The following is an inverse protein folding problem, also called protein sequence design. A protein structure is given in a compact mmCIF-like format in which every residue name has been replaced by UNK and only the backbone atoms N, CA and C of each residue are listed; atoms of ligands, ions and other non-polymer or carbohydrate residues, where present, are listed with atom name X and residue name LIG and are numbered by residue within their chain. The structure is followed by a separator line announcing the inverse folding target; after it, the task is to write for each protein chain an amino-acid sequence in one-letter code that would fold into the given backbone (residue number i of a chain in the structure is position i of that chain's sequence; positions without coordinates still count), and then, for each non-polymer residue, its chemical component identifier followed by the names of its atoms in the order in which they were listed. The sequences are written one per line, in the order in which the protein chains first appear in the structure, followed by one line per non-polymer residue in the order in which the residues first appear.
data_IF_623705286559
#
_entry.id   IF_623705286559
#
_cell.length_a   1.000
_cell.length_b   1.000
_cell.length_c   1.000
_cell.angle_alpha   90.00
_cell.angle_beta   90.00
_cell.angle_gamma   90.00
#
_symmetry.space_group_name_H-M   'P 1'
#
loop_
_entity.id
_entity.type
_entity.pdbx_description
1 polymer ?
#
# COMPACT_ATOMS: atom_id res chain seq x y z
N UNK A 1 27.64 -11.04 17.78
CA UNK A 1 26.93 -9.79 18.71
C UNK A 1 27.32 -9.63 17.25
N UNK A 2 26.92 -9.42 16.14
CA UNK A 2 27.02 -8.65 14.67
C UNK A 2 25.96 -8.08 14.03
N UNK A 3 24.76 -8.50 14.66
CA UNK A 3 22.98 -7.98 13.94
C UNK A 3 22.60 -6.35 14.57
N UNK A 4 22.88 -5.57 15.70
CA UNK A 4 22.45 -4.49 15.92
C UNK A 4 22.59 -3.40 15.49
N UNK A 5 24.03 -3.51 14.74
CA UNK A 5 24.27 -1.81 13.84
C UNK A 5 23.61 -1.94 12.48
N UNK A 6 23.19 -3.10 12.07
CA UNK A 6 22.64 -3.77 10.23
C UNK A 6 21.13 -2.69 9.87
N UNK A 7 20.28 -3.03 11.38
CA UNK A 7 19.06 -2.79 11.01
C UNK A 7 18.39 -1.31 11.00
N UNK A 8 19.25 -0.26 11.75
CA UNK A 8 18.99 1.01 12.24
C UNK A 8 19.50 1.64 10.68
N UNK A 9 20.41 1.65 9.83
CA UNK A 9 20.86 2.01 8.77
C UNK A 9 19.84 1.71 7.41
N UNK A 10 19.03 0.75 7.53
CA UNK A 10 17.96 0.16 6.22
C UNK A 10 16.60 0.96 6.42
N UNK A 11 16.61 0.95 7.60
CA UNK A 11 15.05 2.49 8.16
C UNK A 11 15.05 3.48 7.57
N UNK A 12 16.12 4.08 8.02
CA UNK A 12 16.90 5.10 7.72
C UNK A 12 17.31 6.03 5.76
N UNK A 13 17.63 4.66 5.40
CA UNK A 13 18.31 4.59 4.33
C UNK A 13 16.77 4.41 3.52
N UNK A 14 15.51 3.62 3.70
CA UNK A 14 14.27 4.18 3.06
C UNK A 14 13.99 5.56 3.05
N UNK A 15 14.02 6.31 4.26
CA UNK A 15 13.60 7.91 3.93
C UNK A 15 14.85 8.86 3.14
N UNK A 16 16.01 8.18 2.58
CA UNK A 16 16.59 8.65 1.61
C UNK A 16 16.10 8.51 0.36
N UNK A 17 15.79 7.10 0.55
CA UNK A 17 15.28 6.28 -1.06
C UNK A 17 13.73 7.06 -1.65
N UNK A 18 13.53 7.46 -0.50
CA UNK A 18 11.96 8.66 -0.51
C UNK A 18 12.20 10.13 -0.89
N UNK A 19 13.47 10.72 -0.93
CA UNK A 19 13.81 11.73 -1.08
C UNK A 19 14.00 11.68 -2.54
N UNK A 20 15.00 10.78 -2.75
CA UNK A 20 15.38 10.78 -4.32
C UNK A 20 14.47 10.76 -4.79
N UNK A 21 13.66 9.60 -4.89
CA UNK A 21 12.32 9.39 -6.06
C UNK A 21 11.32 10.74 -6.04
N UNK A 22 11.53 11.20 -4.85
CA UNK A 22 10.59 12.75 -4.76
C UNK A 22 11.08 13.64 -5.72
N UNK A 23 12.17 13.94 -5.59
CA UNK A 23 13.25 14.72 -6.70
C UNK A 23 13.39 14.23 -7.63
N UNK A 24 13.82 12.91 -7.99
CA UNK A 24 13.80 12.38 -9.59
C UNK A 24 12.11 12.51 -10.46
N UNK A 25 11.32 12.45 -9.61
CA UNK A 25 10.29 12.64 -10.15
C UNK A 25 9.73 14.53 -10.11
N UNK A 26 9.80 15.22 -9.39
CA UNK A 26 10.30 16.45 -9.77
C UNK A 26 10.84 17.29 -11.04
N UNK A 27 12.03 16.41 -11.23
CA UNK A 27 13.19 16.92 -12.20
C UNK A 27 12.30 16.27 -13.24
N UNK A 28 12.21 15.13 -13.41
CA UNK A 28 11.25 14.39 -14.26
C UNK A 28 10.14 15.32 -15.12
N UNK A 29 9.46 15.79 -14.34
CA UNK A 29 8.21 16.50 -14.54
C UNK A 29 8.77 17.80 -15.14
N UNK A 30 9.21 18.67 -14.73
CA UNK A 30 10.10 19.72 -14.86
C UNK A 30 10.86 19.93 -16.50
N UNK A 31 11.45 18.59 -16.61
CA UNK A 31 11.59 18.35 -18.18
C UNK A 31 10.86 18.28 -19.15
N UNK A 32 9.40 17.52 -18.66
CA UNK A 32 8.29 17.62 -19.40
C UNK A 32 7.26 18.87 -19.78
N UNK A 33 7.61 19.54 -19.46
CA UNK A 33 7.29 21.12 -19.22
C UNK A 33 5.51 21.09 -17.92
N UNK A 34 5.94 20.33 -17.25
CA UNK A 34 4.46 20.58 -16.21
C UNK A 34 5.13 21.09 -15.12
N UNK A 35 3.89 21.93 -14.33
CA UNK A 35 3.91 22.63 -12.99
C UNK A 35 4.03 21.76 -11.63
N UNK A 36 5.05 20.91 -11.88
CA UNK A 36 5.28 20.37 -10.14
C UNK A 36 5.45 21.75 -9.64
N UNK A 37 5.20 20.93 -8.20
CA UNK A 37 5.19 21.95 -6.62
C UNK A 37 6.35 21.25 -6.61
N UNK A 38 7.39 22.46 -5.53
CA UNK A 38 8.67 21.86 -5.05
C UNK A 38 8.80 20.86 -3.74
N UNK A 39 9.58 19.34 -4.26
CA UNK A 39 9.65 18.74 -2.88
C UNK A 39 9.77 19.03 -1.60
N UNK A 40 8.58 19.27 -0.71
CA UNK A 40 8.90 19.72 0.79
C UNK A 40 9.40 18.95 1.71
N UNK A 41 10.05 19.53 3.00
CA UNK A 41 10.51 18.94 4.19
C UNK A 41 9.64 18.28 4.77
N UNK A 42 9.74 17.32 5.38
CA UNK A 42 8.51 16.72 6.33
C UNK A 42 8.75 16.51 7.76
N UNK A 43 8.48 17.55 8.23
CA UNK A 43 8.51 17.66 9.54
C UNK A 43 7.92 17.12 10.61
N UNK A 44 8.27 17.01 12.12
CA UNK A 44 7.64 15.95 13.04
C UNK A 44 6.35 15.38 12.96
N UNK A 45 6.01 14.03 13.35
CA UNK A 45 4.37 14.04 13.11
C UNK A 45 4.25 13.64 11.58
N UNK A 46 4.61 14.40 11.11
CA UNK A 46 3.92 13.90 9.36
C UNK A 46 4.62 12.92 8.59
N UNK A 47 5.46 12.18 9.14
CA UNK A 47 5.89 10.55 9.05
C UNK A 47 5.05 9.92 9.45
N UNK A 48 3.95 8.96 8.98
CA UNK A 48 3.13 8.55 9.72
C UNK A 48 3.85 6.48 9.34
N UNK A 49 4.93 6.50 8.46
CA UNK A 49 5.33 5.06 8.19
C UNK A 49 6.59 4.71 8.25
N UNK A 50 7.22 3.59 8.47
CA UNK A 50 8.61 3.53 8.82
C UNK A 50 8.78 1.90 8.26
N UNK A 51 10.02 1.64 7.07
CA UNK A 51 9.57 0.85 6.14
C UNK A 51 11.43 -0.11 6.75
N UNK A 52 11.05 -1.36 7.03
CA UNK A 52 12.28 -2.62 6.97
C UNK A 52 12.16 -3.29 5.92
N UNK A 53 13.38 -2.59 4.57
CA UNK A 53 13.55 -3.75 3.20
C UNK A 53 13.57 -4.87 3.14
N UNK A 54 14.51 -5.28 3.95
CA UNK A 54 15.39 -6.85 3.97
C UNK A 54 15.46 -7.40 5.00
N UNK A 55 15.64 -6.85 6.48
CA UNK A 55 16.20 -7.38 7.60
C UNK A 55 16.08 -6.06 9.04
N UNK A 56 15.63 -6.88 9.91
CA UNK A 56 14.95 -6.42 11.13
C UNK A 56 14.17 -6.61 11.27
N UNK A 57 13.04 -7.39 10.71
CA UNK A 57 11.82 -8.28 11.06
C UNK A 57 11.73 -9.75 10.85
N UNK A 58 10.99 -10.45 12.03
CA UNK A 58 10.89 -11.88 11.63
C UNK A 58 9.49 -11.73 12.39
N UNK A 59 8.65 -12.51 11.14
CA UNK A 59 7.17 -13.00 11.06
C UNK A 59 7.35 -14.44 12.01
N UNK A 60 6.07 -14.81 12.84
CA UNK A 60 5.92 -16.23 13.20
C UNK A 60 4.35 -16.27 13.79
N UNK A 61 4.13 -17.25 12.74
CA UNK A 61 2.47 -16.99 13.12
C UNK A 61 1.69 -15.89 12.91
N UNK A 62 1.00 -15.06 14.05
CA UNK A 62 0.59 -14.60 14.22
C UNK A 62 1.35 -13.13 15.22
N UNK A 63 2.52 -13.19 15.35
CA UNK A 63 3.55 -12.44 16.01
C UNK A 63 4.59 -11.86 14.78
N UNK A 64 4.45 -10.36 14.75
CA UNK A 64 5.60 -9.77 14.02
C UNK A 64 6.75 -9.32 15.30
N UNK A 65 7.85 -9.60 15.22
CA UNK A 65 9.15 -9.10 15.45
C UNK A 65 9.73 -8.33 15.03
N UNK A 66 9.60 -6.87 14.94
CA UNK A 66 10.60 -5.61 15.06
C UNK A 66 11.97 -5.50 15.50
N UNK A 67 12.72 -5.29 15.30
CA UNK A 67 14.25 -4.84 15.67
C UNK A 67 13.80 -3.83 16.31
N UNK A 68 14.02 -3.26 17.88
CA UNK A 68 14.05 -2.38 18.27
C UNK A 68 12.84 -2.14 18.94
N UNK A 69 11.76 -2.34 18.41
CA UNK A 69 10.24 -2.09 18.81
C UNK A 69 10.30 -3.65 20.02
N UNK A 70 10.69 -5.34 19.43
CA UNK A 70 10.10 -5.99 19.88
C UNK A 70 8.79 -6.90 18.92
N UNK A 71 8.15 -7.59 20.11
CA UNK A 71 7.17 -8.32 19.44
C UNK A 71 5.96 -8.09 19.52
N UNK A 72 4.96 -8.33 18.50
CA UNK A 72 3.70 -7.73 18.67
C UNK A 72 2.80 -8.66 17.59
N UNK A 73 1.62 -8.98 18.30
CA UNK A 73 0.59 -9.73 18.06
C UNK A 73 -0.20 -9.11 16.96
N UNK A 74 -0.07 -9.73 15.75
CA UNK A 74 -0.70 -8.91 14.46
C UNK A 74 -1.84 -9.90 14.49
N UNK A 75 -3.32 -8.80 13.83
CA UNK A 75 -4.14 -9.74 13.78
C UNK A 75 -3.93 -9.78 11.68
N UNK A 76 -3.58 -11.40 10.87
CA UNK A 76 -3.65 -11.44 9.75
C UNK A 76 -5.10 -11.13 8.80
N UNK A 77 -4.85 -10.80 7.67
CA UNK A 77 -5.87 -10.73 7.08
C UNK A 77 -6.15 -11.65 5.65
N UNK A 78 -4.66 -12.22 5.40
CA UNK A 78 -4.84 -13.17 4.79
C UNK A 78 -2.99 -14.06 5.17
N UNK A 79 -2.79 -15.23 4.87
CA UNK A 79 -1.70 -16.07 5.59
C UNK A 79 -0.49 -15.46 3.92
N UNK A 80 0.42 -15.05 4.54
CA UNK A 80 1.92 -14.92 3.63
C UNK A 80 2.49 -15.87 2.96
N UNK A 81 2.35 -15.66 2.03
CA UNK A 81 2.80 -17.17 0.95
C UNK A 81 4.24 -16.06 0.40
N UNK A 82 5.11 -17.27 0.29
CA UNK A 82 6.59 -16.86 -0.24
C UNK A 82 7.52 -16.31 0.57
N UNK A 83 8.65 -15.68 0.43
CA UNK A 83 9.49 -15.20 1.08
C UNK A 83 9.20 -13.59 1.20
N UNK A 84 9.27 -12.99 2.64
CA UNK A 84 8.83 -11.91 2.68
C UNK A 84 9.64 -11.13 2.41
N UNK A 85 10.19 -9.90 1.68
CA UNK A 85 11.38 -8.92 1.43
C UNK A 85 10.88 -7.92 2.10
N UNK A 86 9.76 -7.23 2.54
CA UNK A 86 9.88 -5.70 3.04
C UNK A 86 8.41 -5.63 3.74
N UNK A 87 8.64 -5.09 5.22
CA UNK A 87 7.71 -5.13 6.30
C UNK A 87 7.81 -3.38 6.14
N UNK A 88 6.58 -3.19 5.61
CA UNK A 88 6.40 -1.13 6.46
C UNK A 88 5.13 -1.15 7.50
N UNK A 89 5.32 -0.86 8.89
CA UNK A 89 4.52 -0.46 9.45
C UNK A 89 4.12 1.54 9.24
N UNK A 90 2.82 1.09 9.42
CA UNK A 90 2.01 2.77 8.43
C UNK A 90 0.74 2.73 9.59
N UNK A 91 0.42 4.20 10.66
CA UNK A 91 -0.47 4.43 11.15
C UNK A 91 -1.29 5.36 10.14
N UNK A 92 -2.76 4.47 9.92
CA UNK A 92 -3.53 5.48 9.18
C UNK A 92 -4.41 6.88 10.00
N UNK A 93 -4.96 7.43 9.50
CA UNK A 93 -5.57 8.77 9.56
C UNK A 93 -6.51 8.64 11.20
N UNK A 94 -7.03 7.34 11.37
CA UNK A 94 -7.75 6.83 12.74
C UNK A 94 -6.98 6.93 13.82
N UNK A 95 -5.69 6.43 13.69
CA UNK A 95 -4.84 6.44 14.46
C UNK A 95 -4.19 4.63 14.53
N UNK A 96 -5.00 3.95 13.80
CA UNK A 96 -4.32 2.52 13.65
C UNK A 96 -3.30 1.90 13.05
N UNK A 97 -2.71 0.89 13.36
CA UNK A 97 -1.51 0.85 12.96
C UNK A 97 -1.96 -0.67 12.04
N UNK A 98 -0.82 -0.38 10.45
CA UNK A 98 -0.72 -1.64 9.67
C UNK A 98 0.58 -2.09 9.38
N UNK A 99 0.47 -3.63 10.01
CA UNK A 99 1.47 -3.65 8.88
C UNK A 99 1.85 -4.38 7.60
N UNK A 100 2.43 -3.59 6.48
CA UNK A 100 2.16 -4.46 4.97
C UNK A 100 3.57 -4.87 4.65
N UNK A 101 3.13 -6.31 4.23
CA UNK A 101 4.21 -6.83 4.03
C UNK A 101 4.06 -7.30 2.54
N UNK A 102 5.42 -7.08 2.07
CA UNK A 102 5.79 -7.43 0.68
C UNK A 102 6.64 -8.93 0.34
N UNK A 103 5.66 -10.06 -0.15
CA UNK A 103 6.79 -11.00 -0.18
C UNK A 103 6.87 -11.41 -1.54
N UNK A 104 8.16 -12.30 -1.86
CA UNK A 104 8.00 -12.75 -3.17
C UNK A 104 7.77 -13.77 -3.38
N UNK A 105 6.80 -14.56 -4.33
CA UNK A 105 6.40 -15.71 -4.39
C UNK A 105 6.77 -15.82 -6.21
N UNK A 106 6.72 -17.19 -6.29
CA UNK A 106 7.17 -17.98 -7.44
C UNK A 106 6.23 -17.61 -8.44
N UNK A 107 7.05 -16.83 -10.03
CA UNK A 107 6.38 -17.01 -10.99
C UNK A 107 5.43 -17.78 -11.47
N UNK A 108 4.36 -17.97 -11.69
CA UNK A 108 2.79 -18.68 -11.84
C UNK A 108 3.28 -18.68 -13.56
N UNK A 109 3.88 -20.69 -13.67
CA UNK A 109 4.35 -20.58 -15.02
C UNK A 109 3.53 -20.19 -16.35
N UNK A 110 4.19 -19.38 -17.09
CA UNK A 110 3.34 -19.12 -18.15
C UNK A 110 3.03 -20.09 -19.28
N UNK A 111 2.20 -20.29 -19.17
CA UNK A 111 0.99 -20.83 -19.93
C UNK A 111 0.78 -20.38 -21.20
N UNK A 112 0.96 -21.46 -22.40
CA UNK A 112 1.27 -21.29 -23.71
C UNK A 112 -0.73 -20.67 -23.74
N UNK A 113 -0.81 -19.81 -24.68
CA UNK A 113 -2.48 -19.43 -24.90
C UNK A 113 -2.46 -20.32 -26.06
N UNK A 114 -3.85 -21.21 -26.02
CA UNK A 114 -4.25 -22.19 -27.10
C UNK A 114 -5.36 -21.14 -27.57
N UNK A 115 -5.70 -20.45 -26.76
CA UNK A 115 -7.20 -19.67 -27.42
C UNK A 115 -6.83 -18.22 -27.16
N UNK A 116 -7.13 -16.99 -28.64
CA UNK A 116 -7.40 -15.65 -27.84
C UNK A 116 -9.15 -16.02 -28.01
N UNK A 117 -9.18 -14.72 -26.53
CA UNK A 117 -10.65 -14.41 -26.71
C UNK A 117 -10.24 -12.75 -26.36
N UNK A 118 -11.27 -12.10 -26.87
CA UNK A 118 -11.74 -10.72 -26.35
C UNK A 118 -12.08 -11.02 -25.07
N UNK A 119 -11.91 -9.17 -24.11
CA UNK A 119 -12.06 -9.30 -22.69
C UNK A 119 -12.89 -8.13 -22.89
N UNK A 120 -14.28 -8.06 -22.85
CA UNK A 120 -14.65 -6.56 -22.66
C UNK A 120 -14.79 -5.85 -20.62
N UNK A 121 -14.87 -5.21 -20.43
CA UNK A 121 -15.31 -4.97 -19.09
C UNK A 121 -16.52 -3.48 -18.76
N UNK A 122 -17.39 -4.22 -18.47
CA UNK A 122 -18.39 -3.36 -18.40
C UNK A 122 -19.14 -3.02 -17.14
N UNK A 123 -20.30 -2.19 -17.06
CA UNK A 123 -21.00 -1.97 -15.82
C UNK A 123 -22.22 -2.72 -15.52
N UNK A 124 -22.70 -3.42 -16.88
CA UNK A 124 -23.78 -4.91 -16.71
C UNK A 124 -23.32 -5.48 -16.07
N UNK A 125 -22.10 -5.92 -16.96
CA UNK A 125 -21.06 -7.34 -16.30
C UNK A 125 -19.95 -7.13 -15.97
N UNK A 126 -19.11 -7.35 -15.08
CA UNK A 126 -17.62 -6.77 -14.98
C UNK A 126 -16.81 -7.13 -16.18
N UNK A 127 -17.01 -8.25 -16.60
CA UNK A 127 -16.17 -9.34 -17.86
C UNK A 127 -17.08 -9.83 -18.27
N UNK A 128 -16.96 -9.35 -19.85
CA UNK A 128 -17.37 -10.13 -21.01
C UNK A 128 -16.29 -11.14 -21.74
N UNK A 129 -16.79 -12.04 -22.34
CA UNK A 129 -16.01 -12.94 -23.37
C UNK A 129 -16.05 -13.23 -24.02
N UNK A 130 -15.68 -13.22 -25.32
CA UNK A 130 -16.04 -13.91 -26.50
C UNK A 130 -16.63 -14.91 -26.82
N UNK A 131 -16.47 -15.43 -25.92
CA UNK A 131 -16.68 -16.85 -26.06
C UNK A 131 -18.41 -16.89 -25.43
N UNK A 132 -18.79 -15.83 -25.33
CA UNK A 132 -19.87 -15.38 -24.49
C UNK A 132 -20.40 -15.86 -22.61
N UNK A 133 -19.73 -15.83 -22.54
CA UNK A 133 -19.70 -15.90 -20.79
C UNK A 133 -19.22 -14.70 -20.33
N UNK A 134 -19.78 -14.62 -19.14
CA UNK A 134 -20.06 -13.38 -18.19
C UNK A 134 -19.52 -13.43 -17.06
N UNK A 135 -19.26 -12.74 -16.48
CA UNK A 135 -19.01 -12.66 -14.63
C UNK A 135 -19.83 -11.16 -14.54
N UNK A 136 -20.28 -11.40 -13.51
CA UNK A 136 -21.39 -10.74 -13.23
C UNK A 136 -21.22 -9.34 -12.01
N UNK A 137 -21.05 -8.14 -12.23
CA UNK A 137 -20.74 -6.75 -11.70
C UNK A 137 -21.37 -7.21 -10.09
N UNK A 138 -20.58 -7.32 -9.17
CA UNK A 138 -20.52 -7.00 -7.72
C UNK A 138 -21.54 -6.28 -7.43
N UNK A 139 -21.77 -5.38 -7.84
CA UNK A 139 -22.25 -3.79 -7.20
C UNK A 139 -21.84 -2.87 -5.93
N UNK A 140 -20.87 -3.86 -5.05
CA UNK A 140 -20.30 -3.36 -3.95
C UNK A 140 -20.02 -2.09 -3.74
N UNK A 141 -19.62 -1.16 -5.32
CA UNK A 141 -20.03 0.50 -4.79
C UNK A 141 -20.84 1.09 -4.84
N UNK A 142 -21.91 0.62 -5.68
CA UNK A 142 -23.44 1.24 -5.69
C UNK A 142 -24.25 0.31 -4.90
N UNK A 143 -23.66 -0.18 -3.90
CA UNK A 143 -24.43 -0.55 -2.38
C UNK A 143 -23.82 0.15 -1.66
N UNK A 144 -22.84 0.76 -1.74
CA UNK A 144 -22.18 1.76 -0.79
C UNK A 144 -22.45 2.98 -1.11
N UNK A 145 -22.75 3.61 -2.40
CA UNK A 145 -22.63 4.72 -2.34
C UNK A 145 -23.39 5.70 -1.34
N UNK A 146 -25.01 5.65 -1.03
CA UNK A 146 -25.65 6.18 -0.41
C UNK A 146 -24.35 6.82 1.00
N UNK A 147 -23.73 5.32 1.63
CA UNK A 147 -22.77 5.93 2.84
C UNK A 147 -22.17 6.37 2.91
N UNK A 148 -21.73 6.37 1.41
CA UNK A 148 -20.11 7.14 1.04
C UNK A 148 -20.57 8.57 1.21
N UNK A 149 -21.53 8.79 0.18
CA UNK A 149 -22.67 10.71 0.04
C UNK A 149 -22.42 11.37 1.15
N UNK A 150 -23.46 9.96 2.44
CA UNK A 150 -23.41 10.82 3.75
C UNK A 150 -21.93 11.32 4.43
N UNK A 151 -21.37 10.10 4.58
CA UNK A 151 -20.15 10.25 5.28
C UNK A 151 -19.02 10.96 4.08
N UNK A 152 -19.61 11.93 3.27
CA UNK A 152 -18.46 12.76 2.70
C UNK A 152 -18.79 14.02 3.14
N UNK A 153 -20.82 13.93 3.21
CA UNK A 153 -21.24 15.58 3.59
C UNK A 153 -20.64 15.60 4.85
N UNK A 154 -20.92 15.13 5.91
CA UNK A 154 -20.26 14.99 7.16
C UNK A 154 -18.95 15.48 7.48
N UNK A 155 -18.07 14.98 6.70
CA UNK A 155 -16.92 15.16 6.19
C UNK A 155 -16.48 16.74 6.20
N UNK A 156 -16.94 17.69 4.89
CA UNK A 156 -17.18 18.81 4.47
C UNK A 156 -18.03 19.31 5.28
N UNK A 157 -18.86 18.88 6.36
CA UNK A 157 -19.45 20.41 6.61
C UNK A 157 -18.54 20.87 8.02
N UNK A 158 -18.24 21.82 7.98
CA UNK A 158 -17.47 22.62 8.91
C UNK A 158 -17.82 22.45 10.60
N UNK A 159 -16.99 21.90 11.28
CA UNK A 159 -17.22 22.20 12.52
C UNK A 159 -17.60 23.29 13.64
N UNK A 160 -18.84 23.66 13.50
CA UNK A 160 -19.17 24.59 14.52
C UNK A 160 -18.30 24.64 15.58
N UNK A 161 -17.25 25.36 16.19
CA UNK A 161 -16.76 25.57 17.36
C UNK A 161 -17.63 25.71 18.36
N UNK A 162 -18.60 25.18 18.88
CA UNK A 162 -19.57 25.76 20.10
C UNK A 162 -18.26 26.37 21.02
N UNK A 163 -18.77 27.95 21.71
CA UNK A 163 -18.13 28.72 22.23
C UNK A 163 -18.24 28.16 23.93
#
# INVERSE_FOLDING_TARGET
MKIRLSCEILAFQDVLRRLDKSFKAFFRRVKDEEMPGYPRFKGQGWYKSFTYPQVGFKMDGSKLTLSKIGSIRIFKHRDVEGKIKTCTIKKDHLGHWHATLVSETEDVPQIEPKTASGVDVGLKSLVALSTGETVEYPRHYVQAENKLAVAQRNRSRPKTLSR
#
